data_IF_210020370429
#
_entry.id   IF_210020370429
#
_cell.length_a   1.000
_cell.length_b   1.000
_cell.length_c   1.000
_cell.angle_alpha   90.00
_cell.angle_beta   90.00
_cell.angle_gamma   90.00
#
_symmetry.space_group_name_H-M   'P 1'
#
loop_
_entity.id
_entity.type
_entity.pdbx_description
1 polymer ?
#
# COMPACT_ATOMS: atom_id res chain seq x y z
N UNK A 1 -23.76 48.91 54.14
CA UNK A 1 -24.72 48.26 53.54
C UNK A 1 -24.42 48.78 52.23
N UNK A 2 -23.99 48.19 51.42
CA UNK A 2 -23.80 48.44 50.22
C UNK A 2 -23.62 47.40 48.94
N UNK A 3 -24.71 47.19 48.38
CA UNK A 3 -24.71 45.53 47.56
C UNK A 3 -25.70 45.81 46.06
N UNK A 4 -24.78 44.83 45.22
CA UNK A 4 -25.29 45.12 44.33
C UNK A 4 -24.45 45.70 42.75
N UNK A 5 -23.31 44.85 42.28
CA UNK A 5 -23.61 44.32 41.23
C UNK A 5 -23.04 43.08 40.50
N UNK A 6 -23.32 42.19 40.57
CA UNK A 6 -22.91 40.38 39.88
C UNK A 6 -23.33 41.29 38.17
N UNK A 7 -22.27 40.86 37.38
CA UNK A 7 -22.23 40.37 36.34
C UNK A 7 -21.34 39.96 36.10
N UNK A 8 -20.79 38.81 36.00
CA UNK A 8 -20.28 37.84 35.54
C UNK A 8 -20.70 36.94 34.20
N UNK A 9 -20.15 37.80 33.39
CA UNK A 9 -19.76 37.38 31.54
C UNK A 9 -19.31 36.16 31.77
N UNK A 10 -20.64 35.22 31.41
CA UNK A 10 -20.41 33.79 30.95
C UNK A 10 -20.15 34.00 29.46
N UNK A 11 -18.20 33.38 28.83
CA UNK A 11 -17.87 33.68 27.87
C UNK A 11 -18.29 31.96 27.50
N UNK A 12 -18.92 31.27 27.03
CA UNK A 12 -18.99 30.55 26.06
C UNK A 12 -18.28 30.09 24.78
N UNK A 13 -16.61 29.50 25.27
CA UNK A 13 -16.02 29.16 24.28
C UNK A 13 -16.34 28.14 23.77
N UNK A 14 -17.26 27.84 22.46
CA UNK A 14 -17.44 26.69 21.47
C UNK A 14 -16.18 26.44 20.99
N UNK A 15 -15.63 25.42 22.14
CA UNK A 15 -14.26 24.99 21.16
C UNK A 15 -14.92 23.48 20.04
N UNK A 16 -14.70 24.54 18.95
CA UNK A 16 -15.18 23.98 17.59
C UNK A 16 -13.54 22.80 17.53
N UNK A 17 -13.73 21.48 18.52
CA UNK A 17 -12.90 20.25 18.19
C UNK A 17 -13.00 20.12 16.71
N UNK A 18 -12.56 20.69 15.69
CA UNK A 18 -12.27 19.94 14.57
C UNK A 18 -11.73 18.50 14.82
N UNK A 19 -12.71 17.73 14.47
CA UNK A 19 -12.00 16.27 13.97
C UNK A 19 -11.46 16.26 12.84
N UNK A 20 -10.06 16.94 13.50
CA UNK A 20 -8.79 16.36 11.90
C UNK A 20 -8.83 14.89 12.34
N UNK A 21 -9.87 14.44 11.27
CA UNK A 21 -9.41 12.72 10.27
C UNK A 21 -8.11 13.20 9.91
N UNK A 22 -6.98 12.65 10.37
CA UNK A 22 -6.05 12.23 10.11
C UNK A 22 -6.13 11.72 8.58
N UNK A 23 -6.54 12.41 7.48
CA UNK A 23 -6.50 12.25 6.53
C UNK A 23 -5.13 11.79 5.99
N UNK A 24 -5.75 10.30 5.30
CA UNK A 24 -3.84 9.95 5.25
C UNK A 24 -3.55 11.11 3.83
N UNK A 25 -2.19 11.39 4.49
CA UNK A 25 -1.59 12.35 3.94
C UNK A 25 -0.63 11.40 2.50
N UNK A 26 -0.45 11.70 1.64
CA UNK A 26 0.84 11.50 0.44
C UNK A 26 1.60 12.44 0.18
N UNK A 27 3.20 11.84 0.71
CA UNK A 27 4.38 13.05 1.14
C UNK A 27 4.97 13.18 -0.40
N UNK A 28 4.61 12.41 -1.35
CA UNK A 28 5.44 12.46 -2.61
C UNK A 28 4.60 13.19 -3.45
N UNK A 29 3.13 12.83 -3.56
CA UNK A 29 2.31 13.55 -4.53
C UNK A 29 1.01 14.00 -3.69
N UNK A 30 0.74 15.40 -3.93
CA UNK A 30 -0.44 16.07 -3.27
C UNK A 30 -2.15 15.51 -4.23
N UNK A 31 -2.89 15.90 -3.50
CA UNK A 31 -4.25 15.59 -3.89
C UNK A 31 -4.49 16.83 -4.59
N UNK A 32 -4.03 18.02 -4.78
CA UNK A 32 -4.18 19.31 -5.48
C UNK A 32 -3.32 19.03 -7.31
N UNK A 33 -2.60 18.16 -6.82
CA UNK A 33 -1.81 17.78 -8.14
C UNK A 33 -2.51 17.10 -8.81
N UNK A 34 -3.53 16.21 -8.55
CA UNK A 34 -4.25 14.77 -8.71
C UNK A 34 -4.72 15.67 -9.27
N UNK A 35 -5.87 16.59 -8.42
CA UNK A 35 -7.10 17.67 -8.72
C UNK A 35 -6.93 18.48 -9.99
N UNK A 36 -5.43 18.64 -10.56
CA UNK A 36 -5.43 19.83 -11.42
C UNK A 36 -4.93 19.28 -12.87
N UNK A 37 -4.28 17.69 -12.10
CA UNK A 37 -4.19 17.10 -13.48
C UNK A 37 -5.15 16.60 -14.22
N UNK A 38 -6.18 16.14 -13.55
CA UNK A 38 -7.43 15.58 -13.63
C UNK A 38 -8.91 15.73 -13.16
N UNK A 39 -9.28 17.43 -13.53
CA UNK A 39 -10.23 18.42 -12.92
C UNK A 39 -11.69 17.56 -13.04
N UNK A 40 -12.03 16.55 -14.58
CA UNK A 40 -12.95 16.37 -14.52
C UNK A 40 -13.63 15.05 -13.87
N UNK A 41 -12.48 15.02 -12.59
CA UNK A 41 -13.26 13.81 -11.64
C UNK A 41 -13.18 14.16 -10.29
N UNK A 42 -13.19 15.47 -10.52
CA UNK A 42 -13.63 16.04 -8.91
C UNK A 42 -14.70 15.83 -7.97
N UNK A 43 -15.01 15.73 -6.80
CA UNK A 43 -13.81 15.97 -5.96
C UNK A 43 -13.05 14.13 -5.93
N UNK A 44 -12.15 15.05 -5.99
CA UNK A 44 -10.58 13.77 -5.39
C UNK A 44 -10.82 13.67 -3.68
N UNK A 45 -10.40 12.35 -3.47
CA UNK A 45 -10.07 11.90 -1.68
C UNK A 45 -8.77 11.08 -2.12
N UNK A 46 -8.34 11.56 -0.63
CA UNK A 46 -7.23 10.46 -0.91
C UNK A 46 -7.73 8.98 0.08
N UNK A 47 -7.66 7.96 -1.11
CA UNK A 47 -8.21 7.11 -0.44
C UNK A 47 -7.36 5.55 -0.01
N UNK A 48 -6.12 5.93 0.34
CA UNK A 48 -5.21 5.44 0.78
C UNK A 48 -3.77 6.40 0.80
N UNK A 49 -3.20 7.00 1.31
CA UNK A 49 -1.60 8.32 1.44
C UNK A 49 -0.55 7.89 2.51
N UNK A 50 0.27 7.52 2.61
CA UNK A 50 1.50 7.07 3.30
C UNK A 50 2.65 6.90 2.68
N UNK A 51 4.03 6.89 3.36
CA UNK A 51 5.39 6.86 2.63
C UNK A 51 5.36 5.54 1.87
N UNK A 52 6.04 6.26 0.29
CA UNK A 52 5.75 5.00 -0.44
C UNK A 52 5.00 4.56 -1.35
N UNK A 53 3.46 4.74 -0.83
CA UNK A 53 2.04 4.49 -1.48
C UNK A 53 0.91 5.47 -1.67
N UNK A 54 0.56 6.04 -2.59
CA UNK A 54 -0.71 6.91 -2.83
C UNK A 54 -1.65 6.33 -3.98
N UNK A 55 -3.18 6.64 -3.30
CA UNK A 55 -4.48 6.05 -3.87
C UNK A 55 -4.97 7.09 -4.25
N UNK A 56 -5.30 7.32 -5.09
CA UNK A 56 -6.63 8.62 -5.23
C UNK A 56 -8.14 8.16 -5.85
N UNK A 57 -8.91 8.81 -4.96
CA UNK A 57 -10.33 8.53 -5.72
C UNK A 57 -10.98 9.52 -6.38
N UNK A 58 -11.27 9.80 -7.26
CA UNK A 58 -12.48 10.68 -7.73
C UNK A 58 -13.49 10.03 -8.34
N UNK A 59 -14.65 11.07 -8.46
CA UNK A 59 -16.13 10.42 -8.84
C UNK A 59 -16.19 10.72 -10.28
N UNK A 60 -17.20 9.56 -10.69
CA UNK A 60 -17.71 9.89 -12.33
C UNK A 60 -18.84 10.26 -12.34
N UNK A 61 -19.50 11.70 -12.48
CA UNK A 61 -20.58 12.36 -12.31
C UNK A 61 -21.69 12.31 -13.77
N UNK A 62 -21.14 11.27 -14.69
CA UNK A 62 -21.60 10.34 -15.41
C UNK A 62 -22.37 9.84 -15.04
N UNK A 63 -24.12 10.02 -14.95
CA UNK A 63 -25.18 9.67 -14.28
C UNK A 63 -25.81 8.75 -15.94
N UNK A 64 -25.30 7.14 -16.20
CA UNK A 64 -25.66 6.77 -17.07
C UNK A 64 -27.11 6.61 -17.06
N UNK A 65 -28.23 6.93 -17.61
CA UNK A 65 -29.72 6.84 -17.35
C UNK A 65 -30.03 5.55 -17.17
N UNK A 66 -30.26 4.93 -15.81
CA UNK A 66 -30.58 3.99 -15.10
C UNK A 66 -30.13 3.54 -13.91
N UNK A 67 -29.96 4.27 -12.92
CA UNK A 67 -29.53 3.65 -11.56
C UNK A 67 -27.99 2.96 -11.74
N UNK A 68 -27.04 3.39 -12.26
CA UNK A 68 -25.69 2.99 -12.12
C UNK A 68 -24.77 2.65 -11.21
N UNK A 69 -24.15 2.24 -10.58
CA UNK A 69 -23.15 2.10 -9.34
C UNK A 69 -22.00 3.11 -10.57
N UNK A 70 -21.61 4.38 -9.32
CA UNK A 70 -20.32 4.98 -10.00
C UNK A 70 -19.46 4.04 -9.70
N UNK A 71 -18.28 3.58 -10.74
CA UNK A 71 -17.34 2.96 -10.64
C UNK A 71 -16.41 4.44 -10.44
N UNK A 72 -15.48 4.01 -9.33
CA UNK A 72 -14.83 5.47 -9.23
C UNK A 72 -13.44 5.88 -9.68
N UNK A 73 -13.47 6.72 -10.00
CA UNK A 73 -11.60 6.64 -11.16
C UNK A 73 -10.58 6.49 -9.94
N UNK A 74 -9.70 5.76 -10.34
CA UNK A 74 -8.37 5.55 -9.47
C UNK A 74 -6.77 5.56 -9.74
N UNK A 75 -6.60 6.38 -9.56
CA UNK A 75 -5.59 6.95 -9.24
C UNK A 75 -4.22 5.90 -8.46
N UNK A 76 -3.46 5.40 -8.47
CA UNK A 76 -2.50 4.78 -7.61
C UNK A 76 -1.09 4.73 -8.28
N UNK A 77 0.02 5.41 -7.00
CA UNK A 77 1.05 5.23 -7.49
C UNK A 77 1.97 4.73 -6.15
N UNK A 78 2.83 4.13 -6.11
CA UNK A 78 4.42 3.16 -5.35
C UNK A 78 5.90 3.54 -5.77
N UNK A 79 6.34 4.12 -4.65
CA UNK A 79 7.62 4.46 -4.45
C UNK A 79 8.44 3.16 -4.05
N UNK A 80 9.21 2.72 -4.40
CA UNK A 80 10.45 1.48 -4.00
C UNK A 80 11.57 1.95 -4.56
N UNK A 81 12.38 1.83 -3.27
CA UNK A 81 14.11 2.40 -3.53
C UNK A 81 14.93 1.03 -3.74
N UNK A 82 15.74 0.51 -4.59
CA UNK A 82 16.99 -0.30 -4.87
C UNK A 82 18.60 0.50 -3.92
N UNK A 83 18.97 -0.20 -4.05
CA UNK A 83 20.29 0.09 -3.46
C UNK A 83 20.80 0.85 -4.28
N UNK A 84 20.91 0.78 -5.84
CA UNK A 84 22.14 1.29 -6.12
C UNK A 84 20.98 1.97 -7.33
N UNK A 85 21.28 2.92 -8.50
CA UNK A 85 21.03 3.36 -9.47
C UNK A 85 20.41 2.07 -10.91
N UNK A 86 21.98 1.49 -10.72
CA UNK A 86 21.69 -0.27 -11.52
C UNK A 86 21.24 -0.68 -11.03
N UNK A 87 20.73 -1.21 -9.94
CA UNK A 87 19.22 -2.27 -9.40
C UNK A 87 18.18 -1.66 -9.69
N UNK A 88 18.17 -0.27 -9.88
CA UNK A 88 16.77 0.18 -10.34
C UNK A 88 16.57 -0.28 -11.53
N UNK A 89 17.91 0.13 -12.30
CA UNK A 89 17.63 -0.10 -14.21
C UNK A 89 17.58 -1.47 -14.46
N UNK A 90 17.83 -2.43 -13.58
CA UNK A 90 17.92 -4.20 -13.57
C UNK A 90 16.40 -4.55 -13.30
N UNK A 91 15.91 -4.19 -12.23
CA UNK A 91 14.48 -4.09 -11.74
C UNK A 91 13.22 -3.71 -12.52
N UNK A 92 13.21 -2.71 -13.23
CA UNK A 92 12.20 -2.35 -14.42
C UNK A 92 12.15 -2.98 -15.77
N UNK A 93 13.89 -3.05 -15.89
CA UNK A 93 14.25 -4.53 -17.23
C UNK A 93 13.65 -6.14 -17.06
N UNK A 94 13.64 -6.12 -15.55
CA UNK A 94 13.70 -7.79 -15.40
C UNK A 94 11.57 -7.19 -15.56
N UNK A 95 11.20 -6.44 -14.78
CA UNK A 95 9.61 -6.23 -15.01
C UNK A 95 9.15 -6.36 -16.03
N UNK A 96 9.40 -5.57 -17.34
CA UNK A 96 9.39 -5.24 -18.37
C UNK A 96 9.42 -6.90 -18.99
N UNK A 97 10.57 -7.41 -18.56
CA UNK A 97 10.62 -8.67 -19.71
C UNK A 97 9.71 -10.08 -18.83
N UNK A 98 9.28 -10.05 -17.75
CA UNK A 98 7.94 -10.49 -17.59
C UNK A 98 6.45 -9.86 -17.83
N UNK A 99 6.38 -8.86 -18.11
CA UNK A 99 4.94 -8.37 -18.43
C UNK A 99 4.79 -8.53 -19.93
N UNK A 100 5.89 -7.78 -20.94
CA UNK A 100 6.15 -8.72 -22.12
C UNK A 100 5.77 -9.67 -22.50
N UNK A 101 5.64 -10.82 -21.60
CA UNK A 101 4.98 -12.23 -22.29
C UNK A 101 3.77 -12.33 -21.86
N UNK A 102 2.81 -11.07 -21.96
CA UNK A 102 1.52 -11.56 -21.55
C UNK A 102 0.44 -9.69 -22.39
N UNK A 103 1.35 -8.70 -22.18
CA UNK A 103 0.84 -7.56 -22.46
C UNK A 103 1.83 -6.94 -23.49
N UNK A 104 0.52 -6.13 -24.61
CA UNK A 104 2.11 -5.25 -25.56
C UNK A 104 2.28 -4.29 -24.95
N UNK A 105 3.52 -3.57 -24.66
CA UNK A 105 4.53 -2.90 -24.11
C UNK A 105 4.57 -1.61 -24.66
N UNK A 106 4.67 -0.14 -24.21
CA UNK A 106 4.73 0.75 -24.32
C UNK A 106 5.87 1.64 -24.05
N UNK A 107 6.21 2.52 -24.83
CA UNK A 107 7.21 3.50 -23.99
C UNK A 107 6.76 4.33 -23.32
N UNK A 108 7.49 4.56 -22.14
CA UNK A 108 7.16 5.71 -21.54
C UNK A 108 7.97 7.15 -21.74
N UNK A 109 8.04 7.53 -22.74
CA UNK A 109 8.91 8.51 -22.84
C UNK A 109 8.93 9.62 -21.76
N UNK A 110 10.29 10.34 -21.38
CA UNK A 110 9.77 11.61 -20.64
C UNK A 110 9.24 11.83 -18.85
N UNK A 111 9.08 10.29 -18.73
CA UNK A 111 8.54 9.65 -16.96
C UNK A 111 10.19 9.38 -16.18
N UNK A 112 11.11 8.83 -17.58
CA UNK A 112 12.21 8.49 -16.46
C UNK A 112 13.08 7.83 -17.62
N UNK A 113 14.69 7.46 -16.90
CA UNK A 113 15.28 6.60 -17.55
C UNK A 113 15.11 5.43 -18.43
N UNK A 114 14.48 4.22 -17.78
CA UNK A 114 13.83 3.60 -18.34
C UNK A 114 12.44 3.29 -17.83
N UNK A 115 11.18 3.42 -18.93
CA UNK A 115 10.35 3.79 -18.81
C UNK A 115 9.05 2.67 -19.61
N UNK A 116 8.63 2.27 -19.54
CA UNK A 116 7.46 1.70 -19.61
C UNK A 116 5.78 1.30 -19.50
N UNK A 117 4.74 1.30 -20.06
CA UNK A 117 3.27 1.26 -19.35
C UNK A 117 2.92 0.48 -20.26
N UNK A 118 1.38 -0.53 -20.07
CA UNK A 118 0.47 -1.40 -20.97
C UNK A 118 -0.79 -0.53 -20.44
N UNK A 119 -1.77 -0.86 -21.28
CA UNK A 119 -3.34 -1.25 -20.87
C UNK A 119 -3.78 -2.59 -20.73
N UNK A 120 -4.78 -2.87 -20.05
CA UNK A 120 -5.16 -4.17 -19.67
C UNK A 120 -4.70 -4.74 -18.53
N UNK A 121 -5.19 -5.76 -17.84
CA UNK A 121 -5.51 -6.32 -16.68
C UNK A 121 -6.45 -7.88 -16.39
N UNK A 122 -6.41 -8.41 -15.47
CA UNK A 122 -6.95 -10.06 -14.98
C UNK A 122 -8.38 -9.55 -14.85
N UNK A 123 -9.42 -8.38 -15.09
CA UNK A 123 -10.48 -7.64 -15.13
C UNK A 123 -10.73 -7.51 -15.74
N UNK A 124 -10.87 -7.53 -17.11
CA UNK A 124 -11.29 -6.60 -18.49
C UNK A 124 -11.33 -5.34 -18.26
N UNK A 125 -10.08 -4.60 -17.19
CA UNK A 125 -10.17 -3.25 -16.62
C UNK A 125 -9.08 -2.60 -18.21
N UNK A 126 -9.44 -1.92 -18.77
CA UNK A 126 -8.38 -0.72 -19.43
C UNK A 126 -7.72 0.43 -18.63
N UNK A 127 -7.26 -0.20 -17.30
CA UNK A 127 -6.11 0.59 -16.56
C UNK A 127 -4.88 0.55 -17.16
N UNK A 128 -4.45 1.43 -17.09
CA UNK A 128 -2.69 1.93 -17.76
C UNK A 128 -1.94 1.80 -16.63
N UNK A 129 -1.19 0.85 -16.90
CA UNK A 129 -0.19 0.29 -15.82
C UNK A 129 0.99 1.13 -15.95
N UNK A 130 1.94 1.35 -15.07
CA UNK A 130 3.54 1.86 -15.70
C UNK A 130 4.66 1.12 -14.91
N UNK A 131 5.57 1.79 -14.77
CA UNK A 131 6.92 1.39 -14.66
C UNK A 131 7.80 2.71 -14.97
N UNK A 132 8.66 2.99 -14.38
CA UNK A 132 9.38 3.84 -14.60
C UNK A 132 10.64 3.88 -13.04
N UNK A 133 11.52 5.22 -13.62
CA UNK A 133 12.64 5.04 -12.12
C UNK A 133 13.34 6.10 -12.80
N UNK A 134 14.42 6.75 -11.50
CA UNK A 134 15.41 7.83 -11.35
C UNK A 134 16.27 7.34 -10.67
N UNK A 135 17.36 7.36 -10.33
CA UNK A 135 18.03 7.34 -9.44
C UNK A 135 18.30 5.93 -9.12
N UNK A 136 18.24 5.58 -7.96
CA UNK A 136 17.84 4.44 -6.86
C UNK A 136 16.10 4.53 -6.80
N UNK A 137 15.11 5.27 -6.89
CA UNK A 137 13.78 5.49 -6.73
C UNK A 137 13.29 4.82 -8.17
N UNK A 138 12.35 3.73 -8.19
CA UNK A 138 11.03 2.89 -9.05
C UNK A 138 10.10 3.25 -8.70
N UNK A 139 9.16 4.08 -9.55
CA UNK A 139 7.98 4.52 -9.54
C UNK A 139 6.84 3.02 -10.09
N UNK A 140 5.72 3.02 -9.68
CA UNK A 140 4.86 1.89 -10.71
C UNK A 140 3.80 2.66 -10.11
N UNK A 141 2.61 2.05 -10.97
CA UNK A 141 1.08 2.64 -10.44
C UNK A 141 0.74 2.13 -11.33
N UNK A 142 -0.63 2.46 -11.02
CA UNK A 142 -1.87 2.44 -12.21
C UNK A 142 -3.36 3.50 -12.22
N UNK A 143 -3.49 3.35 -13.28
CA UNK A 143 -4.88 4.62 -13.24
C UNK A 143 -5.73 3.67 -13.90
N UNK A 144 -7.06 3.41 -13.15
CA UNK A 144 -8.28 3.08 -13.52
C UNK A 144 -9.57 4.02 -14.23
N UNK A 145 -9.84 3.83 -15.14
CA UNK A 145 -10.57 4.88 -16.23
C UNK A 145 -12.14 4.74 -15.27
N UNK A 146 -13.13 5.64 -15.28
CA UNK A 146 -14.58 5.35 -15.10
C UNK A 146 -14.90 4.37 -16.33
N UNK A 147 -16.10 3.51 -15.74
CA UNK A 147 -16.50 2.97 -16.36
C UNK A 147 -16.12 1.97 -17.13
N UNK A 148 -14.99 1.43 -16.89
CA UNK A 148 -13.87 0.71 -17.31
C UNK A 148 -13.75 1.24 -18.91
N UNK A 149 -14.01 2.01 -19.55
CA UNK A 149 -13.68 2.84 -20.67
C UNK A 149 -12.10 2.68 -21.50
N UNK A 150 -11.91 2.63 -22.78
CA UNK A 150 -10.90 3.30 -22.66
C UNK A 150 -10.45 4.75 -22.82
N UNK A 151 -8.59 5.20 -22.33
CA UNK A 151 -8.05 6.53 -21.79
C UNK A 151 -8.58 7.54 -23.03
N UNK A 152 -9.12 8.55 -22.55
CA UNK A 152 -8.09 9.64 -23.46
C UNK A 152 -6.79 9.69 -23.55
N UNK A 153 -5.50 10.48 -24.88
CA UNK A 153 -5.06 10.79 -24.88
C UNK A 153 -4.44 12.13 -23.59
N UNK A 154 -5.91 13.31 -23.46
CA UNK A 154 -5.54 13.74 -22.13
C UNK A 154 -5.30 13.12 -21.03
N UNK A 155 -6.00 11.94 -20.69
CA UNK A 155 -5.91 11.30 -19.40
C UNK A 155 -4.53 10.84 -19.87
N UNK A 156 -4.48 10.26 -20.95
CA UNK A 156 -3.15 9.58 -20.55
C UNK A 156 -1.90 10.35 -20.26
N UNK A 157 -2.11 11.74 -20.99
CA UNK A 157 -0.55 13.00 -20.93
C UNK A 157 -0.78 13.30 -18.98
N UNK A 158 -2.14 13.48 -18.75
CA UNK A 158 -2.58 14.07 -17.49
C UNK A 158 -1.40 12.81 -16.33
N UNK A 159 -1.73 11.55 -16.60
CA UNK A 159 -1.41 10.26 -16.07
C UNK A 159 0.32 10.40 -15.99
N UNK A 160 0.90 10.84 -17.24
CA UNK A 160 2.07 11.20 -17.32
C UNK A 160 3.06 12.32 -16.86
N UNK A 161 2.21 13.06 -16.54
CA UNK A 161 2.64 14.22 -15.53
C UNK A 161 2.59 14.16 -14.52
N UNK A 162 1.59 13.77 -13.99
CA UNK A 162 1.29 12.87 -12.05
C UNK A 162 2.47 11.98 -12.03
N UNK A 163 3.17 11.09 -12.56
CA UNK A 163 4.29 9.98 -13.08
C UNK A 163 5.70 10.80 -12.67
N UNK A 164 5.88 11.78 -13.46
CA UNK A 164 6.98 12.74 -13.16
C UNK A 164 6.96 13.21 -12.31
N UNK A 165 5.62 13.94 -11.74
CA UNK A 165 6.20 14.62 -10.37
C UNK A 165 6.15 13.85 -9.71
N UNK A 166 5.59 12.76 -9.28
CA UNK A 166 5.87 11.55 -7.93
C UNK A 166 7.38 10.91 -8.24
N UNK A 167 8.02 10.96 -9.09
CA UNK A 167 9.22 10.55 -9.86
C UNK A 167 10.54 11.68 -9.29
N UNK A 168 9.89 12.71 -9.91
CA UNK A 168 10.59 14.13 -8.69
C UNK A 168 10.74 13.91 -7.81
N UNK A 169 9.74 14.10 -7.16
CA UNK A 169 9.59 13.83 -5.41
C UNK A 169 9.79 12.70 -4.73
N UNK A 170 10.40 11.55 -5.67
CA UNK A 170 11.35 10.20 -4.91
C UNK A 170 12.86 10.27 -4.84
N UNK A 171 13.76 12.21 -5.35
CA UNK A 171 14.69 12.30 -5.67
C UNK A 171 14.61 13.03 -4.19
N UNK A 172 13.94 13.94 -3.60
CA UNK A 172 14.43 14.71 -2.33
C UNK A 172 14.72 13.76 -1.44
N UNK A 173 15.52 14.74 -0.81
CA UNK A 173 16.60 13.94 0.53
C UNK A 173 15.95 13.36 1.50
N UNK A 174 16.08 12.47 2.16
CA UNK A 174 15.50 11.68 3.29
C UNK A 174 14.37 10.94 2.60
N UNK A 175 13.64 11.16 1.55
CA UNK A 175 13.14 9.64 1.00
C UNK A 175 12.80 8.28 1.20
N UNK A 176 14.17 8.31 0.17
CA UNK A 176 14.86 6.58 1.10
C UNK A 176 14.69 6.32 2.19
N UNK A 177 15.90 7.06 3.30
CA UNK A 177 15.64 6.90 4.47
C UNK A 177 14.14 6.51 5.52
N UNK A 178 13.24 7.37 4.84
CA UNK A 178 11.70 7.38 5.42
C UNK A 178 11.47 6.15 5.17
N UNK A 179 11.28 5.75 3.80
CA UNK A 179 10.94 4.90 2.90
C UNK A 179 11.69 3.44 3.65
N UNK A 180 12.69 3.24 4.18
CA UNK A 180 13.52 2.25 4.67
C UNK A 180 13.10 2.04 6.58
N UNK A 181 12.47 3.15 7.05
CA UNK A 181 11.87 2.80 8.13
C UNK A 181 10.12 2.32 8.30
N UNK A 182 10.59 1.01 8.95
CA UNK A 182 9.15 -0.07 8.70
C UNK A 182 8.99 0.13 10.62
N UNK A 183 7.20 0.89 10.82
CA UNK A 183 7.27 0.81 12.47
C UNK A 183 6.79 -1.03 13.05
N UNK A 184 6.44 -1.31 12.66
CA UNK A 184 5.88 -2.52 12.54
C UNK A 184 7.01 -3.49 12.30
N UNK A 185 8.07 -3.66 11.85
CA UNK A 185 9.16 -4.71 11.62
C UNK A 185 10.32 -4.18 12.78
N UNK A 186 10.79 -5.19 14.17
CA UNK A 186 11.80 -5.16 14.26
C UNK A 186 13.17 -5.84 13.50
N UNK A 187 14.02 -5.11 13.48
CA UNK A 187 15.01 -4.79 12.92
C UNK A 187 16.06 -6.23 12.92
N UNK A 188 15.98 -6.42 14.67
CA UNK A 188 16.91 -8.04 14.96
C UNK A 188 15.89 -8.83 14.86
N UNK A 189 14.76 -9.26 14.92
CA UNK A 189 13.71 -10.47 14.04
C UNK A 189 13.85 -10.51 12.48
N UNK A 190 13.51 -9.70 12.06
CA UNK A 190 13.94 -9.66 10.93
C UNK A 190 15.42 -10.42 10.15
N UNK A 191 16.42 -9.96 10.96
CA UNK A 191 17.62 -10.41 10.54
C UNK A 191 17.37 -12.05 11.17
N UNK A 192 16.37 -12.90 12.11
CA UNK A 192 16.46 -14.37 12.27
C UNK A 192 15.33 -14.81 11.31
N UNK A 193 14.18 -14.10 10.80
CA UNK A 193 13.73 -14.74 9.67
C UNK A 193 14.44 -15.24 8.37
N UNK A 194 14.74 -13.82 7.67
CA UNK A 194 15.38 -14.36 6.68
C UNK A 194 16.94 -14.07 6.86
N UNK A 195 17.78 -14.22 5.97
CA UNK A 195 19.68 -14.01 5.85
C UNK A 195 20.14 -12.11 5.76
N UNK A 196 20.48 -11.45 6.78
CA UNK A 196 20.89 -10.38 6.82
C UNK A 196 21.67 -10.07 5.43
N UNK A 197 22.39 -10.92 4.45
CA UNK A 197 23.01 -10.35 3.70
C UNK A 197 22.30 -9.41 2.76
N UNK A 198 22.57 -8.79 2.40
CA UNK A 198 21.73 -7.85 1.48
C UNK A 198 19.93 -7.66 1.68
N UNK A 199 20.16 -7.68 2.93
CA UNK A 199 18.41 -7.33 3.72
C UNK A 199 17.96 -5.63 3.29
N UNK A 200 17.41 -5.65 2.76
CA UNK A 200 16.46 -3.85 2.77
C UNK A 200 15.25 -4.51 3.24
N UNK A 201 14.56 -3.05 4.29
CA UNK A 201 13.20 -3.02 4.49
C UNK A 201 12.59 -1.72 3.72
N UNK A 202 11.60 -1.68 3.19
CA UNK A 202 11.41 -0.83 2.84
C UNK A 202 9.22 -0.92 3.05
N UNK A 203 9.19 0.33 3.89
CA UNK A 203 7.72 0.78 3.74
C UNK A 203 7.18 1.12 2.31
N UNK A 204 5.57 0.18 2.35
CA UNK A 204 4.68 0.54 0.77
C UNK A 204 3.39 1.27 1.94
N UNK A 205 3.38 2.58 2.71
CA UNK A 205 2.47 3.17 3.12
C UNK A 205 2.28 2.49 4.55
N UNK A 206 1.68 3.00 5.41
CA UNK A 206 1.22 3.17 7.03
C UNK A 206 1.01 1.58 7.28
N UNK A 207 0.19 0.99 6.31
CA UNK A 207 -0.45 -0.32 6.61
C UNK A 207 0.80 -1.27 5.67
N UNK A 208 1.76 -1.31 5.27
CA UNK A 208 2.18 -2.42 4.71
C UNK A 208 3.95 -2.23 4.63
N UNK A 209 4.79 -3.45 4.95
CA UNK A 209 6.29 -3.18 4.72
C UNK A 209 6.54 -4.42 4.18
N UNK A 210 7.71 -4.54 3.81
CA UNK A 210 8.48 -5.78 2.82
C UNK A 210 10.12 -5.47 3.56
N UNK A 211 10.33 -6.45 4.01
CA UNK A 211 11.56 -7.03 3.86
C UNK A 211 12.19 -8.00 2.83
N UNK A 212 13.14 -7.99 2.33
CA UNK A 212 14.09 -8.88 1.33
C UNK A 212 15.32 -9.31 1.63
N UNK A 213 16.16 -10.17 1.58
CA UNK A 213 17.90 -10.26 1.47
C UNK A 213 18.25 -10.17 0.06
N UNK A 214 16.88 -9.89 -0.75
CA UNK A 214 18.03 -9.68 -2.17
C UNK A 214 18.17 -10.50 -3.25
N UNK A 215 18.01 -11.92 -2.31
CA UNK A 215 17.84 -13.31 -2.76
C UNK A 215 16.42 -13.95 -3.22
N UNK A 216 15.60 -14.26 -2.77
CA UNK A 216 14.62 -15.33 -2.56
C UNK A 216 13.98 -15.04 -1.26
N UNK A 217 14.27 -14.49 -0.27
CA UNK A 217 13.58 -14.37 0.95
C UNK A 217 13.07 -13.42 1.47
N UNK A 218 11.84 -13.18 1.70
CA UNK A 218 10.78 -11.79 2.11
C UNK A 218 10.37 -12.11 3.28
N UNK A 219 10.04 -11.10 3.49
CA UNK A 219 9.17 -10.53 5.01
C UNK A 219 8.18 -9.77 5.05
N UNK A 220 6.54 -9.78 4.82
CA UNK A 220 5.94 -8.95 4.47
C UNK A 220 5.08 -8.75 6.00
N UNK A 221 4.43 -7.11 6.02
CA UNK A 221 3.29 -7.05 6.96
C UNK A 221 2.14 -6.43 5.61
N UNK A 222 1.09 -6.60 6.56
CA UNK A 222 -0.23 -5.66 6.37
C UNK A 222 -0.95 -5.38 7.31
N UNK A 223 -1.70 -4.26 7.45
CA UNK A 223 -2.80 -3.97 7.99
C UNK A 223 -3.97 -3.45 6.63
N UNK A 224 -4.94 -4.34 6.93
CA UNK A 224 -6.49 -4.15 6.20
C UNK A 224 -7.31 -3.78 7.26
N UNK A 225 -8.13 -2.14 6.91
CA UNK A 225 -8.84 -1.99 7.86
C UNK A 225 -10.32 -2.51 7.31
N UNK A 226 -11.09 -3.31 8.07
CA UNK A 226 -12.22 -3.71 8.09
C UNK A 226 -13.53 -3.21 7.94
N UNK A 227 -14.51 -3.24 7.19
CA UNK A 227 -15.38 -2.40 6.78
C UNK A 227 -16.38 -2.52 8.07
N UNK A 228 -16.70 -3.76 8.50
CA UNK A 228 -17.44 -4.09 9.85
C UNK A 228 -16.89 -5.43 10.48
N UNK A 229 -17.56 -5.96 11.80
CA UNK A 229 -17.19 -7.59 12.08
C UNK A 229 -17.08 -8.65 11.30
N UNK A 230 -18.17 -8.62 10.60
CA UNK A 230 -18.69 -9.94 9.71
C UNK A 230 -17.31 -9.78 8.37
N UNK A 231 -17.34 -8.78 8.23
CA UNK A 231 -15.40 -8.80 7.00
C UNK A 231 -14.21 -9.40 7.94
N UNK A 232 -14.31 -9.08 8.51
CA UNK A 232 -13.13 -9.83 9.76
C UNK A 232 -13.55 -11.01 9.73
N UNK A 233 -14.69 -11.94 10.63
CA UNK A 233 -14.73 -12.74 10.69
C UNK A 233 -14.79 -14.16 9.64
N UNK A 234 -15.32 -13.25 8.04
CA UNK A 234 -15.28 -14.12 7.31
C UNK A 234 -13.56 -14.42 6.22
N UNK A 235 -12.49 -12.75 6.56
CA UNK A 235 -11.51 -12.91 5.90
C UNK A 235 -10.69 -14.35 7.21
N UNK A 236 -11.02 -13.97 8.60
CA UNK A 236 -10.45 -15.21 9.12
C UNK A 236 -10.64 -16.59 8.63
N UNK A 237 -12.34 -16.67 8.25
CA UNK A 237 -12.39 -18.22 8.16
C UNK A 237 -11.67 -18.50 6.62
N UNK A 238 -11.74 -17.71 5.72
CA UNK A 238 -11.27 -17.84 4.94
C UNK A 238 -9.72 -18.23 4.81
N UNK A 239 -9.13 -18.12 5.69
CA UNK A 239 -7.67 -18.83 5.97
C UNK A 239 -7.64 -19.58 6.81
N UNK A 240 -8.67 -19.89 7.31
CA UNK A 240 -8.73 -21.98 7.67
C UNK A 240 -9.63 -22.09 6.78
N UNK A 241 -9.84 -21.76 5.72
CA UNK A 241 -10.76 -22.91 4.97
C UNK A 241 -9.13 -23.14 3.50
N UNK A 242 -8.44 -21.89 3.89
CA UNK A 242 -7.08 -22.36 3.00
C UNK A 242 -6.45 -23.90 2.53
N UNK A 243 -5.70 -24.10 1.79
CA UNK A 243 -5.63 -25.58 1.51
C UNK A 243 -3.92 -25.77 2.44
N UNK A 244 -3.91 -25.57 3.29
CA UNK A 244 -3.11 -25.15 4.40
C UNK A 244 -3.25 -25.07 5.79
N UNK A 245 -2.34 -25.60 6.26
CA UNK A 245 -1.75 -25.85 8.51
C UNK A 245 -2.89 -24.59 8.90
N UNK A 246 -3.54 -24.39 9.99
CA UNK A 246 -3.83 -23.72 10.35
C UNK A 246 -3.68 -23.83 12.03
N UNK A 247 -2.88 -23.37 12.61
CA UNK A 247 -2.81 -23.63 14.34
C UNK A 247 -3.77 -22.31 14.67
N UNK A 248 -4.24 -22.22 15.76
CA UNK A 248 -5.00 -20.56 16.81
C UNK A 248 -3.76 -20.45 17.62
N UNK A 249 -3.61 -19.58 17.48
CA UNK A 249 -2.59 -18.39 18.72
C UNK A 249 -3.52 -17.73 19.76
N UNK A 250 -3.98 -18.21 20.52
CA UNK A 250 -5.03 -17.66 21.92
C UNK A 250 -4.54 -15.96 21.78
N UNK A 251 -3.09 -15.94 22.39
CA UNK A 251 -2.45 -14.56 22.54
C UNK A 251 -3.27 -13.10 22.05
N UNK A 252 -3.44 -13.83 20.50
CA UNK A 252 -4.21 -12.81 19.38
C UNK A 252 -5.36 -12.87 19.41
N UNK A 253 -6.45 -13.42 20.65
CA UNK A 253 -7.33 -13.57 20.59
C UNK A 253 -8.09 -14.44 19.54
N UNK A 254 -9.79 -14.47 19.26
CA UNK A 254 -10.24 -14.99 18.43
C UNK A 254 -10.06 -15.53 17.43
N UNK A 255 -9.55 -14.40 16.81
CA UNK A 255 -8.89 -14.66 14.96
C UNK A 255 -7.60 -15.03 15.24
N UNK A 256 -6.49 -15.33 16.19
CA UNK A 256 -5.24 -15.10 16.34
C UNK A 256 -4.90 -16.58 15.54
N UNK A 257 -4.46 -16.38 14.11
CA UNK A 257 -4.33 -17.92 13.60
C UNK A 257 -2.37 -17.85 13.06
N UNK A 258 -2.03 -18.78 12.81
CA UNK A 258 -0.46 -19.15 12.36
C UNK A 258 -1.07 -20.05 11.51
N UNK A 259 -0.23 -19.68 10.21
CA UNK A 259 -1.14 -20.48 9.00
C UNK A 259 0.38 -21.13 8.15
N UNK A 260 0.77 -22.09 7.45
CA UNK A 260 1.48 -22.76 7.06
C UNK A 260 1.33 -24.26 6.61
N UNK A 261 2.34 -24.88 6.09
CA UNK A 261 2.31 -25.84 5.05
C UNK A 261 1.66 -25.90 3.87
N UNK A 262 0.87 -25.16 3.37
CA UNK A 262 0.38 -24.82 1.96
C UNK A 262 0.43 -26.19 0.90
N UNK A 263 -0.56 -26.48 0.65
CA UNK A 263 -0.51 -27.79 -1.00
C UNK A 263 0.01 -26.84 -1.77
N UNK A 264 -0.22 -25.84 -2.14
CA UNK A 264 0.13 -25.08 -3.22
C UNK A 264 0.82 -23.55 -3.06
N UNK A 265 0.74 -22.77 -3.78
CA UNK A 265 1.54 -21.99 -3.98
C UNK A 265 2.74 -21.73 -3.81
N UNK A 266 3.74 -20.19 -3.06
CA UNK A 266 4.95 -20.43 -2.46
C UNK A 266 4.69 -20.92 -1.19
N UNK A 267 5.96 -21.67 -0.68
CA UNK A 267 5.90 -22.14 0.94
C UNK A 267 6.40 -20.54 1.42
N UNK A 268 5.09 -20.94 2.55
CA UNK A 268 5.27 -19.78 3.39
C UNK A 268 4.63 -19.90 4.66
N UNK A 269 5.07 -18.89 5.61
CA UNK A 269 4.15 -19.03 6.63
C UNK A 269 3.65 -17.79 7.46
N UNK A 270 2.46 -17.46 8.10
CA UNK A 270 1.13 -16.33 8.14
C UNK A 270 1.35 -16.48 9.55
N UNK A 271 1.41 -15.20 10.11
CA UNK A 271 0.91 -15.04 11.55
C UNK A 271 -0.60 -13.96 11.38
N UNK A 272 -1.54 -14.08 11.47
CA UNK A 272 -2.91 -13.30 11.09
C UNK A 272 -3.48 -13.27 12.33
N UNK A 273 -3.81 -12.06 12.66
CA UNK A 273 -5.12 -11.88 13.83
C UNK A 273 -5.86 -10.13 13.12
N UNK A 274 -6.89 -10.35 13.79
CA UNK A 274 -7.96 -9.03 14.18
C UNK A 274 -7.70 -8.63 15.27
N UNK A 275 -7.39 -7.15 15.38
CA UNK A 275 -7.49 -6.39 16.86
C UNK A 275 -8.53 -4.65 16.17
N UNK A 276 -9.14 -4.61 17.01
CA UNK A 276 -10.38 -3.54 16.90
C UNK A 276 -10.89 -3.53 15.47
N UNK A 277 -10.39 -2.78 14.34
CA UNK A 277 -11.24 -2.80 12.84
C UNK A 277 -10.24 -3.11 12.23
N UNK A 278 -9.18 -3.50 12.69
CA UNK A 278 -7.92 -4.20 11.56
C UNK A 278 -7.68 -5.65 11.88
N UNK A 279 -7.35 -6.39 10.74
CA UNK A 279 -6.35 -6.92 10.42
C UNK A 279 -5.37 -7.07 9.73
N UNK A 280 -4.38 -7.87 10.70
CA UNK A 280 -2.85 -7.72 10.77
C UNK A 280 -2.51 -8.86 10.12
N UNK A 281 -1.18 -9.03 9.33
CA UNK A 281 -1.19 -10.36 8.31
C UNK A 281 0.47 -10.23 8.97
N UNK A 282 1.22 -10.40 9.21
CA UNK A 282 2.82 -11.01 9.04
C UNK A 282 3.36 -12.01 7.92
N UNK A 283 3.57 -12.18 7.46
CA UNK A 283 4.39 -13.12 6.78
C UNK A 283 5.80 -13.23 6.21
N UNK A 284 6.28 -14.57 6.31
CA UNK A 284 7.46 -14.93 5.89
C UNK A 284 7.79 -16.42 4.31
N UNK A 285 7.97 -15.82 3.63
CA UNK A 285 8.39 -16.66 2.05
C UNK A 285 10.01 -17.00 2.23
N UNK A 286 10.43 -17.78 2.49
CA UNK A 286 11.97 -18.13 2.96
C UNK A 286 12.34 -19.15 0.84
N UNK A 287 11.51 -18.84 -0.10
CA UNK A 287 11.89 -19.75 -0.89
C UNK A 287 11.71 -21.33 -0.47
N UNK A 288 11.38 -21.95 0.51
CA UNK A 288 11.53 -23.55 1.11
C UNK A 288 10.44 -23.11 2.15
N UNK A 289 9.88 -24.10 2.75
CA UNK A 289 8.94 -24.51 3.69
C UNK A 289 9.20 -23.72 5.08
N UNK A 290 9.04 -22.78 5.64
CA UNK A 290 9.71 -22.19 6.75
C UNK A 290 9.63 -23.13 7.99
N UNK A 291 10.71 -23.38 8.53
CA UNK A 291 11.29 -24.19 9.73
C UNK A 291 10.37 -23.49 11.01
N UNK A 292 10.33 -24.60 11.90
CA UNK A 292 9.43 -24.15 12.91
C UNK A 292 10.51 -23.24 14.07
N UNK A 293 11.47 -22.59 13.76
CA UNK A 293 12.12 -21.27 14.24
C UNK A 293 11.87 -20.10 13.51
N UNK A 294 12.08 -20.25 12.16
CA UNK A 294 10.75 -19.46 11.36
C UNK A 294 9.53 -18.50 11.85
N UNK A 295 8.64 -19.95 11.95
CA UNK A 295 7.45 -19.83 12.16
C UNK A 295 7.40 -19.28 14.00
N UNK A 296 8.38 -19.41 14.70
CA UNK A 296 8.48 -19.03 16.19
C UNK A 296 9.08 -17.81 16.45
N UNK A 297 9.81 -17.43 15.32
CA UNK A 297 10.21 -15.59 15.32
C UNK A 297 9.01 -14.91 14.21
N UNK A 298 7.93 -15.67 13.99
CA UNK A 298 7.14 -14.52 12.93
C UNK A 298 6.42 -14.65 13.98
N UNK A 299 5.96 -15.42 14.77
CA UNK A 299 4.71 -14.75 16.14
C UNK A 299 5.40 -14.20 17.06
N UNK A 300 6.65 -14.13 17.44
CA UNK A 300 7.34 -12.99 18.14
C UNK A 300 7.60 -11.70 17.56
N UNK A 301 7.53 -11.63 16.05
CA UNK A 301 7.23 -10.37 15.15
C UNK A 301 5.59 -9.62 15.23
N UNK A 302 5.25 -10.62 15.32
CA UNK A 302 3.24 -10.02 15.20
C UNK A 302 3.47 -9.99 16.45
N UNK A 303 3.48 -10.46 17.72
CA UNK A 303 3.64 -10.07 19.47
C UNK A 303 4.00 -8.61 19.39
N UNK A 304 5.22 -8.01 18.36
CA UNK A 304 5.48 -6.74 19.01
C UNK A 304 3.92 -6.12 18.74
N UNK A 305 3.89 -6.36 17.53
CA UNK A 305 2.80 -5.38 17.15
C UNK A 305 1.49 -5.23 17.05
N UNK A 306 0.95 -6.67 18.25
CA UNK A 306 0.14 -6.71 18.68
C UNK A 306 0.21 -5.85 20.07
N UNK A 307 1.04 -5.80 21.04
CA UNK A 307 1.17 -5.42 21.79
C UNK A 307 1.65 -3.69 21.90
N UNK A 308 1.90 -3.38 20.83
CA UNK A 308 2.64 -1.45 20.74
C UNK A 308 0.92 -0.97 20.37
N UNK A 309 -0.24 -1.44 20.12
CA UNK A 309 -1.14 -0.77 20.03
C UNK A 309 -2.65 -1.37 20.88
#
# INVERSE_FOLDING_TARGET
MDSRSRKAFFVCAMAMTAFAHAQESCDFLTLDAVSKALPQYQPWRVAGGSTGRCRFEGENHRQEHGGATTTPVIFNVTQQFQSSPQEAVRFVRGVKAEIAKRYDLSAFPGVGAESFFYTGGSQDTNALWWFTHTGKAVVSGMYVPPGNRTLTDAEQSAVKSLVAEALSASNRPGMAEQAGQCPHFDRALIKKLISPKGLKVQQFGNDSCVANNGANAVVMFSRVRLENETSGSQLAQAKVNAPCTSEKLPEFGPFGLLIHSCTAGNPQAEVFFIKGRSAYEFSVIPGKEPTAQQRTDLIALARRSFEAQ
#
